data_IF_174528890063
#
_entry.id   IF_174528890063
#
_cell.length_a   1.000
_cell.length_b   1.000
_cell.length_c   1.000
_cell.angle_alpha   90.00
_cell.angle_beta   90.00
_cell.angle_gamma   90.00
#
_symmetry.space_group_name_H-M   'P 1'
#
loop_
_entity.id
_entity.type
_entity.pdbx_description
1 polymer ?
#
# COMPACT_ATOMS: atom_id res chain seq x y z
N UNK A 1 23.59 -14.38 -3.05
CA UNK A 1 24.91 -13.91 -3.15
C UNK A 1 25.03 -15.04 -4.48
N UNK A 2 25.15 -14.49 -5.19
CA UNK A 2 25.83 -14.80 -6.95
C UNK A 2 26.76 -14.00 -7.05
N UNK A 3 28.19 -14.68 -6.50
CA UNK A 3 29.47 -14.30 -7.42
C UNK A 3 30.06 -13.00 -6.66
N UNK A 4 30.02 -12.98 -5.50
CA UNK A 4 30.74 -11.81 -4.46
C UNK A 4 30.49 -10.60 -4.94
N UNK A 5 29.73 -9.58 -5.73
CA UNK A 5 29.23 -8.35 -5.81
C UNK A 5 28.13 -8.30 -5.15
N UNK A 6 28.45 -6.74 -3.97
CA UNK A 6 27.41 -6.36 -3.23
C UNK A 6 26.30 -5.49 -4.13
N UNK A 7 25.06 -6.27 -4.52
CA UNK A 7 23.85 -5.54 -4.62
C UNK A 7 23.28 -3.80 -4.30
N UNK A 8 23.33 -3.09 -4.29
CA UNK A 8 22.93 -2.10 -3.72
C UNK A 8 21.25 -1.90 -4.47
N UNK A 9 20.07 -2.60 -3.73
CA UNK A 9 18.81 -1.55 -4.32
C UNK A 9 18.83 -0.46 -3.98
N UNK A 10 19.08 0.11 -3.15
CA UNK A 10 19.01 1.53 -3.30
C UNK A 10 20.26 2.15 -2.85
N UNK A 11 20.50 3.53 -3.80
CA UNK A 11 21.74 3.96 -3.36
C UNK A 11 22.16 5.32 -2.88
N UNK A 12 21.63 6.29 -1.83
CA UNK A 12 21.81 7.50 -0.93
C UNK A 12 20.46 8.09 -1.56
N UNK A 13 19.61 7.15 -0.86
CA UNK A 13 18.01 7.78 -1.37
C UNK A 13 17.48 8.26 -0.23
N UNK A 14 17.41 9.87 -0.49
CA UNK A 14 16.63 10.78 0.18
C UNK A 14 14.86 10.76 -0.43
N UNK A 15 13.95 11.35 0.20
CA UNK A 15 12.62 11.00 -0.30
C UNK A 15 11.98 11.71 1.00
N UNK A 16 11.22 13.23 0.98
CA UNK A 16 10.32 13.08 1.84
C UNK A 16 9.01 13.42 1.48
N UNK A 17 7.66 13.11 2.41
CA UNK A 17 6.60 12.78 1.82
C UNK A 17 5.80 13.92 2.38
N UNK A 18 4.90 14.81 2.14
CA UNK A 18 3.55 15.25 2.85
C UNK A 18 2.82 14.38 3.03
N UNK A 19 1.90 14.73 4.25
CA UNK A 19 0.73 14.56 4.77
C UNK A 19 -0.08 14.69 3.98
N UNK A 20 -0.75 13.73 3.12
CA UNK A 20 -1.89 13.70 2.50
C UNK A 20 -1.81 14.06 0.81
N UNK A 21 -0.10 13.91 0.92
CA UNK A 21 0.13 14.17 -0.54
C UNK A 21 0.15 12.62 -1.64
N UNK A 22 -0.32 12.76 -2.75
CA UNK A 22 -0.05 11.71 -3.69
C UNK A 22 1.06 11.65 -4.35
N UNK A 23 1.77 10.25 -4.38
CA UNK A 23 3.08 10.72 -4.66
C UNK A 23 3.01 9.01 -5.56
N UNK A 24 3.81 9.29 -6.36
CA UNK A 24 4.07 8.13 -7.88
C UNK A 24 5.59 7.93 -7.73
N UNK A 25 5.65 6.73 -7.97
CA UNK A 25 6.93 5.75 -7.63
C UNK A 25 7.07 5.33 -8.56
N UNK A 26 7.88 5.70 -10.03
CA UNK A 26 8.21 5.11 -11.02
C UNK A 26 9.54 4.70 -11.74
N UNK A 27 10.11 3.78 -12.36
CA UNK A 27 10.90 3.38 -13.07
C UNK A 27 11.08 1.99 -13.49
N UNK A 28 12.20 1.02 -14.18
CA UNK A 28 12.39 0.27 -14.92
C UNK A 28 12.45 -1.24 -13.43
N UNK A 29 11.61 -1.71 -13.89
CA UNK A 29 12.11 -3.48 -13.00
C UNK A 29 13.26 -3.84 -12.71
N UNK A 30 13.40 -3.72 -11.17
CA UNK A 30 14.71 -4.25 -10.77
C UNK A 30 15.30 -2.74 -10.21
N UNK A 31 14.85 -1.68 -10.43
CA UNK A 31 15.24 -0.12 -9.81
C UNK A 31 15.15 -0.25 -8.90
N UNK A 32 14.79 -0.65 -7.55
CA UNK A 32 14.56 -0.73 -6.10
C UNK A 32 13.27 0.19 -5.46
N UNK A 33 12.36 0.19 -6.91
CA UNK A 33 11.11 0.70 -6.15
C UNK A 33 10.41 0.29 -4.90
N UNK A 34 10.32 -1.24 -4.99
CA UNK A 34 9.55 -2.14 -4.71
C UNK A 34 10.29 -2.10 -2.81
N UNK A 35 11.88 -2.20 -2.97
CA UNK A 35 12.68 -2.04 -1.71
C UNK A 35 12.34 -0.88 -1.05
N UNK A 36 12.25 0.18 -1.80
CA UNK A 36 11.69 1.21 -0.97
C UNK A 36 10.33 1.55 -0.55
N UNK A 37 9.42 1.12 -0.90
CA UNK A 37 8.19 0.70 -0.13
C UNK A 37 7.92 0.07 0.49
N UNK A 38 8.98 -1.35 0.72
CA UNK A 38 8.84 -2.07 1.69
C UNK A 38 9.85 -1.21 3.25
N UNK A 39 10.89 -0.62 2.69
CA UNK A 39 11.08 -0.09 3.56
C UNK A 39 10.48 1.48 4.32
N UNK A 40 9.61 2.31 3.72
CA UNK A 40 8.73 3.32 4.22
C UNK A 40 7.84 2.51 4.87
N UNK A 41 7.25 0.95 4.14
CA UNK A 41 5.97 0.74 4.60
C UNK A 41 6.58 -0.47 6.22
N UNK A 42 7.83 -0.29 6.95
CA UNK A 42 8.21 -0.94 7.77
C UNK A 42 8.82 -2.90 7.52
N UNK A 43 8.27 -2.88 6.16
CA UNK A 43 8.18 -4.45 5.94
C UNK A 43 9.96 -4.93 5.59
N UNK A 44 10.39 -3.65 5.48
CA UNK A 44 12.32 -4.17 5.50
C UNK A 44 12.57 -2.89 6.33
N UNK A 45 14.04 -2.74 7.10
CA UNK A 45 15.40 -2.16 7.42
C UNK A 45 16.33 -1.70 6.60
N UNK A 46 16.50 -0.34 6.43
CA UNK A 46 17.22 0.35 5.96
C UNK A 46 19.08 -0.51 6.19
N UNK A 47 19.54 -0.97 5.30
CA UNK A 47 20.89 -1.10 5.51
C UNK A 47 21.70 0.37 6.23
N UNK A 48 21.68 1.06 5.93
CA UNK A 48 22.18 3.01 6.25
C UNK A 48 21.28 3.59 6.12
N UNK A 49 21.46 5.20 7.21
CA UNK A 49 20.30 6.13 6.79
C UNK A 49 19.31 5.85 7.70
N UNK A 50 18.19 6.61 7.65
CA UNK A 50 17.61 6.43 8.77
C UNK A 50 15.66 6.84 7.64
N UNK A 51 14.92 6.36 8.46
CA UNK A 51 13.31 6.50 8.08
C UNK A 51 12.25 6.81 9.09
N UNK A 52 11.56 7.81 8.86
CA UNK A 52 10.99 8.49 10.06
C UNK A 52 9.34 8.73 9.48
N UNK A 53 8.51 8.02 10.04
CA UNK A 53 7.02 8.16 9.48
C UNK A 53 6.03 8.72 11.00
N UNK A 54 5.42 9.87 10.45
CA UNK A 54 4.49 10.45 11.63
C UNK A 54 5.21 10.68 12.88
N UNK A 55 6.66 10.92 12.57
CA UNK A 55 7.50 11.47 13.85
C UNK A 55 8.19 10.16 14.54
N UNK A 56 7.54 8.48 13.98
CA UNK A 56 8.14 7.71 14.47
C UNK A 56 9.21 7.22 13.80
N UNK A 57 10.23 7.05 14.28
CA UNK A 57 11.15 6.74 13.69
C UNK A 57 11.80 4.79 13.99
N UNK A 58 11.46 4.83 12.38
CA UNK A 58 11.74 3.29 12.14
C UNK A 58 13.13 2.73 11.77
N UNK A 59 14.27 3.53 12.18
CA UNK A 59 15.51 2.90 12.14
C UNK A 59 15.57 2.35 13.54
N UNK A 60 16.41 1.38 13.26
CA UNK A 60 16.75 0.30 14.69
C UNK A 60 15.75 -0.18 15.78
N UNK A 61 14.67 -0.24 15.37
CA UNK A 61 13.42 -0.69 16.38
C UNK A 61 13.39 -2.06 16.06
N UNK A 62 12.74 -2.72 17.04
CA UNK A 62 12.73 -4.00 16.85
C UNK A 62 11.39 -5.17 16.41
N UNK A 63 11.26 -6.04 15.50
CA UNK A 63 10.44 -6.49 14.74
C UNK A 63 8.96 -6.41 15.25
N UNK A 64 8.16 -6.21 17.03
CA UNK A 64 7.12 -5.77 16.99
C UNK A 64 7.04 -4.24 17.27
N UNK A 65 7.99 -3.44 17.46
CA UNK A 65 8.02 -1.78 17.04
C UNK A 65 7.50 -1.48 15.50
N UNK A 66 8.26 -2.32 14.75
CA UNK A 66 7.95 -2.24 13.33
C UNK A 66 6.16 -3.13 12.76
N UNK A 67 5.96 -4.06 13.64
CA UNK A 67 4.75 -4.69 13.32
C UNK A 67 3.58 -3.45 13.79
N UNK A 68 3.62 -3.04 14.95
CA UNK A 68 2.62 -1.88 15.90
C UNK A 68 2.49 -0.85 14.51
N UNK A 69 3.62 -0.87 14.08
CA UNK A 69 3.62 0.75 13.07
C UNK A 69 3.19 0.44 11.92
N UNK A 70 3.24 -0.78 10.96
CA UNK A 70 2.24 -1.33 9.80
C UNK A 70 0.84 -1.36 10.33
N UNK A 71 1.02 -1.45 11.27
CA UNK A 71 -1.06 -2.22 11.44
C UNK A 71 -1.24 -0.82 11.74
N UNK A 72 -0.63 0.11 12.65
CA UNK A 72 -1.05 1.62 12.58
C UNK A 72 -1.44 2.51 11.19
N UNK A 73 0.09 2.57 10.72
CA UNK A 73 0.25 3.46 10.03
C UNK A 73 -0.22 3.45 8.67
N UNK A 74 0.09 2.26 8.29
CA UNK A 74 0.59 1.50 6.88
C UNK A 74 -0.68 0.51 6.01
N UNK A 75 -1.44 0.92 5.32
CA UNK A 75 -2.29 0.22 4.20
C UNK A 75 -1.49 -0.44 2.89
N UNK A 76 -1.60 -1.38 2.68
CA UNK A 76 -0.72 -1.91 1.89
C UNK A 76 -1.64 -2.71 0.86
N UNK A 77 -1.62 -2.25 -0.22
CA UNK A 77 -2.72 -2.69 -1.46
C UNK A 77 -1.63 -3.28 -2.60
N UNK A 78 -1.65 -4.30 -3.04
CA UNK A 78 -0.92 -5.56 -3.70
C UNK A 78 -1.11 -5.22 -4.77
N UNK A 79 -0.58 -5.47 -5.94
CA UNK A 79 -1.08 -6.08 -7.55
C UNK A 79 -1.62 -7.62 -7.67
N UNK A 80 -1.10 -8.61 -6.94
CA UNK A 80 -2.12 -9.89 -6.65
C UNK A 80 -2.97 -10.03 -5.41
N UNK A 81 -3.47 -8.91 -4.46
CA UNK A 81 -4.67 -8.56 -3.87
C UNK A 81 -4.22 -9.47 -2.56
N UNK A 82 -3.57 -10.42 -2.56
CA UNK A 82 -3.15 -11.02 -1.52
C UNK A 82 -3.86 -11.02 -0.28
N UNK A 83 -5.27 -11.83 -0.87
CA UNK A 83 -6.95 -12.02 0.13
C UNK A 83 -6.43 -13.75 0.50
N UNK A 84 -6.95 -14.07 1.42
CA UNK A 84 -6.78 -15.55 2.24
C UNK A 84 -8.06 -15.92 1.49
N UNK A 85 -8.06 -16.86 0.42
CA UNK A 85 -8.68 -17.15 -0.29
C UNK A 85 -9.78 -18.58 0.36
N UNK A 86 -9.57 -19.10 1.49
CA UNK A 86 -10.44 -19.43 2.23
C UNK A 86 -11.41 -19.15 2.91
N UNK A 87 -10.86 -17.71 3.16
CA UNK A 87 -11.56 -16.73 4.46
C UNK A 87 -12.95 -15.86 3.44
N UNK A 88 -13.40 -15.30 3.94
CA UNK A 88 -14.63 -14.38 3.27
C UNK A 88 -14.06 -13.06 3.10
N UNK A 89 -15.04 -12.48 2.57
CA UNK A 89 -14.81 -10.81 1.95
C UNK A 89 -14.48 -10.50 3.59
N UNK A 90 -15.50 -10.30 3.99
CA UNK A 90 -15.96 -9.85 5.22
C UNK A 90 -14.62 -10.41 6.67
N UNK A 91 -13.97 -11.58 6.53
CA UNK A 91 -12.76 -11.63 7.32
C UNK A 91 -11.54 -11.12 6.73
N UNK A 92 -10.68 -11.47 5.86
CA UNK A 92 -10.16 -11.17 5.04
C UNK A 92 -9.55 -9.60 5.44
N UNK A 93 -11.22 -8.55 5.42
CA UNK A 93 -10.82 -7.26 6.16
C UNK A 93 -10.90 -7.07 7.58
N UNK A 94 -11.32 -8.28 8.37
CA UNK A 94 -11.25 -7.90 10.14
C UNK A 94 -9.60 -8.38 10.30
N UNK A 95 -8.71 -8.86 9.49
CA UNK A 95 -7.83 -9.63 9.71
C UNK A 95 -6.80 -8.39 10.70
N UNK A 96 -6.44 -7.69 9.79
CA UNK A 96 -5.45 -6.28 10.42
C UNK A 96 -5.98 -5.92 11.93
N UNK A 97 -7.31 -5.92 11.79
CA UNK A 97 -8.15 -5.62 12.80
C UNK A 97 -8.47 -6.62 14.38
N UNK A 98 -7.92 -8.01 14.05
CA UNK A 98 -7.21 -9.22 14.97
C UNK A 98 -6.31 -8.80 15.14
N UNK A 99 -4.87 -8.48 14.44
CA UNK A 99 -3.43 -8.22 14.81
C UNK A 99 -3.66 -6.54 15.63
N UNK A 100 -4.49 -5.90 15.51
CA UNK A 100 -4.96 -4.68 16.33
C UNK A 100 -5.95 -5.22 17.61
N UNK A 101 -5.79 -6.74 17.94
CA UNK A 101 -6.58 -6.88 19.37
C UNK A 101 -8.25 -6.49 19.29
N UNK A 102 -8.53 -6.11 18.59
CA UNK A 102 -10.08 -5.00 18.56
C UNK A 102 -11.02 -6.01 18.57
N UNK A 103 -11.92 -6.11 19.66
CA UNK A 103 -12.80 -6.80 20.00
C UNK A 103 -13.96 -7.14 18.75
N UNK A 104 -14.28 -8.49 19.05
CA UNK A 104 -15.31 -9.04 18.02
C UNK A 104 -16.33 -8.03 17.11
N UNK A 105 -16.85 -7.94 17.87
CA UNK A 105 -18.29 -7.26 17.56
C UNK A 105 -17.71 -5.37 16.84
N UNK A 106 -16.68 -5.23 17.53
CA UNK A 106 -15.94 -4.12 16.75
C UNK A 106 -15.60 -4.02 15.65
N UNK A 107 -14.99 -5.29 15.19
CA UNK A 107 -14.36 -5.78 13.93
C UNK A 107 -15.22 -5.70 13.27
N UNK A 108 -16.13 -6.78 13.22
CA UNK A 108 -17.34 -6.83 11.95
C UNK A 108 -17.89 -5.58 11.89
N UNK A 109 -18.00 -4.63 12.51
CA UNK A 109 -18.81 -3.25 12.25
C UNK A 109 -18.09 -2.47 11.47
N UNK A 110 -16.29 -2.30 11.89
CA UNK A 110 -15.68 -1.65 11.21
C UNK A 110 -15.37 -2.71 9.76
N UNK A 111 -15.18 -3.54 9.66
CA UNK A 111 -15.38 -4.07 8.69
C UNK A 111 -16.08 -4.05 7.86
N UNK A 112 -17.28 -3.99 8.06
CA UNK A 112 -18.51 -4.02 6.90
C UNK A 112 -18.94 -2.69 6.76
N UNK A 113 -18.50 -1.39 7.50
CA UNK A 113 -18.04 0.01 6.85
C UNK A 113 -17.10 0.27 6.28
N UNK A 114 -16.13 -0.70 5.91
CA UNK A 114 -14.95 -0.17 5.10
C UNK A 114 -15.17 -0.99 3.60
N UNK A 115 -16.39 -2.44 4.03
CA UNK A 115 -16.88 -3.16 2.72
C UNK A 115 -17.67 -2.12 1.87
N UNK A 116 -18.81 -1.44 2.62
CA UNK A 116 -19.63 -0.22 2.04
C UNK A 116 -19.18 0.18 1.56
N UNK A 117 -18.12 1.43 2.18
CA UNK A 117 -17.13 2.45 1.74
C UNK A 117 -16.77 2.37 0.07
N UNK A 118 -16.05 0.88 -0.21
CA UNK A 118 -15.60 0.41 -1.51
C UNK A 118 -16.79 -0.25 -2.10
N UNK A 119 -17.98 -0.17 -1.85
CA UNK A 119 -18.93 -0.89 -2.81
C UNK A 119 -19.51 -1.90 -2.50
N UNK A 120 -18.75 -2.63 -1.60
CA UNK A 120 -18.94 -4.08 -1.33
C UNK A 120 -20.00 -4.81 -0.36
N UNK A 121 -20.98 -3.75 0.51
CA UNK A 121 -21.49 -4.03 1.43
C UNK A 121 -22.60 -5.11 1.11
N UNK A 122 -23.24 -5.75 -0.26
CA UNK A 122 -23.98 -6.55 -0.51
C UNK A 122 -22.65 -8.00 -0.67
N UNK A 123 -21.87 -7.77 -0.27
CA UNK A 123 -20.54 -9.08 -0.80
C UNK A 123 -19.74 -9.56 0.56
N UNK A 124 -20.58 -9.28 1.24
CA UNK A 124 -19.97 -9.49 3.30
C UNK A 124 -19.00 -11.36 2.85
N UNK A 125 -20.14 -11.79 2.94
CA UNK A 125 -19.58 -13.38 3.03
C UNK A 125 -18.88 -14.64 1.54
N UNK A 126 -18.94 -13.77 0.74
CA UNK A 126 -18.41 -13.83 -0.08
C UNK A 126 -16.76 -14.68 -0.45
N UNK A 127 -16.28 -15.66 -1.39
CA UNK A 127 -14.72 -15.78 -0.94
C UNK A 127 -14.19 -14.95 -2.01
N UNK A 128 -13.26 -14.95 -2.05
CA UNK A 128 -12.33 -14.56 -3.36
C UNK A 128 -12.29 -14.81 -4.21
N UNK A 129 -12.43 -16.34 -4.22
CA UNK A 129 -12.69 -17.18 -6.07
C UNK A 129 -14.24 -16.71 -6.72
N UNK A 130 -15.23 -16.29 -6.02
CA UNK A 130 -16.20 -15.91 -6.10
C UNK A 130 -16.39 -14.07 -6.64
N UNK A 131 -15.06 -13.82 -6.71
CA UNK A 131 -15.36 -12.22 -6.80
C UNK A 131 -14.41 -12.10 -8.44
N UNK A 132 -14.63 -11.05 -9.03
CA UNK A 132 -13.98 -10.51 -10.09
C UNK A 132 -12.93 -9.88 -9.34
N UNK A 133 -11.64 -9.48 -10.69
CA UNK A 133 -10.65 -8.63 -10.20
C UNK A 133 -10.54 -7.45 -9.57
N UNK A 134 -11.67 -6.67 -10.05
CA UNK A 134 -11.64 -5.37 -9.41
C UNK A 134 -12.88 -5.26 -8.11
N UNK A 135 -13.13 -6.37 -7.69
CA UNK A 135 -13.91 -6.44 -6.68
C UNK A 135 -12.75 -7.11 -5.66
N UNK A 136 -12.09 -8.28 -6.03
CA UNK A 136 -10.63 -8.47 -4.96
C UNK A 136 -10.24 -7.06 -4.77
N UNK A 137 -9.77 -6.44 -6.01
CA UNK A 137 -8.77 -5.02 -5.85
C UNK A 137 -9.48 -4.15 -4.56
N UNK A 138 -11.09 -3.90 -4.55
CA UNK A 138 -11.91 -3.21 -4.08
C UNK A 138 -11.78 -4.16 -2.07
N UNK A 139 -11.52 -5.23 -2.09
CA UNK A 139 -11.84 -5.96 -0.84
C UNK A 139 -10.23 -5.34 -0.31
N UNK A 140 -9.09 -5.38 -1.31
CA UNK A 140 -7.23 -5.48 -0.65
C UNK A 140 -7.70 -3.74 -0.18
N UNK A 141 -8.56 -3.20 -0.67
CA UNK A 141 -8.23 -1.39 -0.54
C UNK A 141 -9.25 -1.53 0.91
N UNK A 142 -10.03 -2.24 0.96
CA UNK A 142 -11.21 -2.17 2.49
C UNK A 142 -10.11 -2.80 3.78
N UNK A 143 -9.45 -3.47 3.21
CA UNK A 143 -8.50 -4.55 4.09
C UNK A 143 -7.39 -3.54 4.67
N UNK A 144 -6.84 -2.77 3.47
CA UNK A 144 -5.90 -1.25 3.89
C UNK A 144 -6.12 -0.75 4.90
N UNK A 145 -7.78 -0.19 4.56
CA UNK A 145 -8.56 0.99 5.44
C UNK A 145 -8.95 0.77 6.90
N UNK A 146 -9.00 -1.23 7.34
CA UNK A 146 -9.46 -1.51 8.16
C UNK A 146 -9.03 -0.53 9.60
N UNK A 147 -7.56 -0.47 9.52
CA UNK A 147 -6.91 0.17 10.39
C UNK A 147 -7.15 1.96 10.73
N UNK A 148 -7.32 2.40 9.59
CA UNK A 148 -7.40 4.11 9.57
C UNK A 148 -5.88 4.64 9.43
N UNK A 149 -5.48 4.02 8.20
CA UNK A 149 -3.73 4.08 8.02
C UNK A 149 -3.64 5.66 7.79
N UNK A 150 -2.97 6.18 8.28
CA UNK A 150 -2.04 8.02 7.70
C UNK A 150 -1.60 7.98 5.94
N UNK A 151 -1.44 6.55 5.88
CA UNK A 151 -0.63 6.14 4.23
C UNK A 151 -0.90 4.86 3.84
N UNK A 152 -1.13 4.70 2.18
CA UNK A 152 -1.31 3.66 1.59
C UNK A 152 -0.54 3.81 0.79
N UNK A 153 -0.03 2.71 0.40
CA UNK A 153 1.34 1.72 -0.32
C UNK A 153 0.54 1.34 -1.17
N UNK A 154 0.69 1.45 -2.88
CA UNK A 154 0.14 0.75 -3.41
C UNK A 154 0.70 0.23 -4.46
N UNK A 155 1.53 -0.74 -4.52
CA UNK A 155 2.27 -1.64 -5.67
C UNK A 155 1.55 -2.34 -6.95
N UNK A 156 1.83 -1.37 -7.72
CA UNK A 156 0.69 -2.00 -9.26
C UNK A 156 -0.51 -2.13 -8.96
N UNK A 157 -1.28 -1.21 -8.48
CA UNK A 157 -2.52 -1.42 -7.88
C UNK A 157 -4.05 -2.07 -9.17
N UNK A 158 -3.39 -1.26 -10.30
CA UNK A 158 -4.25 -1.89 -11.23
C UNK A 158 -3.89 -2.56 -12.42
N UNK A 159 -2.40 -3.41 -11.96
CA UNK A 159 -1.68 -4.36 -12.91
C UNK A 159 -2.57 -5.62 -13.36
N UNK A 160 -3.40 -6.09 -12.92
CA UNK A 160 -4.12 -7.18 -12.86
C UNK A 160 -5.57 -7.10 -13.60
N UNK A 161 -6.14 -5.83 -13.54
CA UNK A 161 -7.21 -5.22 -14.04
C UNK A 161 -7.16 -4.52 -15.50
N UNK A 162 -8.50 -5.04 -16.01
CA UNK A 162 -8.64 -4.29 -17.23
C UNK A 162 -8.75 -2.76 -17.22
N UNK A 163 -8.42 -1.69 -18.28
CA UNK A 163 -8.34 -0.11 -18.19
C UNK A 163 -9.87 0.10 -17.50
N UNK A 164 -10.90 -0.25 -17.78
CA UNK A 164 -12.11 0.06 -16.90
C UNK A 164 -12.28 0.28 -15.70
N UNK A 165 -11.56 -1.31 -14.85
CA UNK A 165 -11.69 -1.45 -13.97
C UNK A 165 -10.60 -0.98 -12.96
N UNK A 166 -9.64 -0.70 -14.02
CA UNK A 166 -8.47 -0.27 -13.23
C UNK A 166 -8.62 1.26 -13.26
N UNK A 167 -9.37 2.07 -14.14
CA UNK A 167 -10.03 3.28 -13.94
C UNK A 167 -10.90 3.99 -12.34
N UNK A 168 -11.81 2.82 -12.69
CA UNK A 168 -12.74 2.91 -10.87
C UNK A 168 -11.55 2.85 -9.65
N UNK A 169 -10.46 1.85 -9.80
CA UNK A 169 -9.73 1.66 -8.33
C UNK A 169 -8.80 3.21 -8.14
N UNK A 170 -8.48 3.43 -9.71
CA UNK A 170 -7.86 4.68 -9.24
C UNK A 170 -8.26 5.71 -8.87
N UNK A 171 -9.77 6.06 -8.79
CA UNK A 171 -10.70 7.28 -8.80
C UNK A 171 -11.23 6.75 -7.34
N UNK A 172 -11.21 5.73 -7.26
CA UNK A 172 -11.54 5.23 -5.52
C UNK A 172 -10.09 5.80 -4.53
N UNK A 173 -8.26 5.38 -4.83
CA UNK A 173 -7.74 5.59 -4.16
C UNK A 173 -7.72 7.28 -4.35
N UNK A 174 -7.57 7.76 -5.27
CA UNK A 174 -7.68 9.59 -5.39
C UNK A 174 -8.92 9.95 -4.44
N UNK A 175 -10.07 9.16 -4.42
CA UNK A 175 -11.16 9.84 -3.08
C UNK A 175 -10.24 9.88 -2.00
N UNK A 176 -9.68 8.22 -1.45
CA UNK A 176 -9.14 8.00 -0.24
C UNK A 176 -8.23 9.26 0.07
N UNK A 177 -7.22 9.89 -0.61
CA UNK A 177 -6.28 10.82 -0.79
C UNK A 177 -7.04 12.07 -0.65
N UNK A 178 -7.84 12.48 -1.46
CA UNK A 178 -8.42 13.73 -1.13
C UNK A 178 -9.33 13.70 0.33
N UNK A 179 -9.12 12.69 1.21
CA UNK A 179 -10.20 12.97 2.34
C UNK A 179 -8.82 12.67 3.04
N UNK A 180 -7.64 12.83 3.52
CA UNK A 180 -6.54 12.75 4.00
C UNK A 180 -5.35 12.17 3.86
N UNK A 181 -5.79 10.63 2.86
CA UNK A 181 -5.05 9.78 3.55
C UNK A 181 -3.07 9.87 2.56
N UNK A 182 -2.42 10.43 3.15
CA UNK A 182 -1.24 10.40 2.14
C UNK A 182 -0.97 8.73 1.15
N UNK A 183 -1.01 8.87 -0.15
CA UNK A 183 -1.25 7.91 -1.14
C UNK A 183 0.53 7.76 -2.17
N UNK A 184 1.21 6.27 -1.70
CA UNK A 184 2.39 6.79 -2.61
C UNK A 184 1.93 5.32 -3.45
N UNK A 185 1.27 5.00 -4.72
CA UNK A 185 1.48 4.72 -5.67
C UNK A 185 2.89 3.85 -6.37
N UNK A 186 3.47 3.08 -6.37
CA UNK A 186 4.44 2.54 -7.40
C UNK A 186 3.93 1.71 -8.86
N UNK A 187 3.94 2.35 -10.05
CA UNK A 187 4.17 2.30 -11.18
C UNK A 187 4.74 2.09 -12.30
N UNK A 188 4.35 1.53 -13.21
CA UNK A 188 4.74 1.81 -14.34
C UNK A 188 4.34 2.18 -15.72
N UNK A 189 2.86 2.88 -15.33
CA UNK A 189 1.81 3.33 -15.97
C UNK A 189 2.12 4.80 -15.93
N UNK A 190 2.38 5.48 -17.19
CA UNK A 190 2.50 6.72 -17.58
C UNK A 190 0.86 7.73 -16.90
N UNK A 191 -0.06 6.45 -17.57
CA UNK A 191 -1.09 7.61 -17.02
C UNK A 191 -1.45 7.46 -15.65
N UNK A 192 -1.38 6.57 -14.60
CA UNK A 192 -1.45 7.00 -13.75
C UNK A 192 -0.71 7.77 -12.74
N UNK A 193 0.74 7.45 -13.15
CA UNK A 193 1.90 8.36 -12.37
C UNK A 193 1.57 10.07 -12.92
N UNK A 194 1.23 10.62 -13.78
CA UNK A 194 0.38 11.55 -14.56
C UNK A 194 -0.57 11.88 -13.67
N UNK A 195 -1.44 11.39 -12.60
CA UNK A 195 -2.63 11.41 -11.87
C UNK A 195 -1.92 12.23 -10.35
N UNK A 196 -0.29 11.85 -10.06
CA UNK A 196 -0.32 12.21 -8.74
C UNK A 196 0.63 13.64 -8.97
N UNK A 197 0.57 14.20 -7.40
CA UNK A 197 0.88 15.40 -7.34
C UNK A 197 2.58 15.60 -7.13
N UNK A 198 3.53 14.36 -6.81
CA UNK A 198 4.62 14.59 -7.96
C UNK A 198 4.80 12.77 -8.02
N UNK A 199 5.86 13.56 -9.22
CA UNK A 199 6.55 12.07 -9.71
C UNK A 199 7.81 11.70 -9.43
N UNK A 200 8.46 10.68 -8.55
CA UNK A 200 9.54 10.05 -8.18
C UNK A 200 10.24 9.35 -9.21
N UNK A 201 11.39 8.56 -9.99
CA UNK A 201 11.59 8.14 -10.92
C UNK A 201 12.90 7.31 -9.67
N UNK A 202 12.39 6.24 -9.91
CA UNK A 202 14.04 5.36 -9.05
C UNK A 202 14.57 4.72 -10.37
N UNK A 203 15.89 4.99 -10.59
CA UNK A 203 16.89 4.12 -11.85
C UNK A 203 18.12 3.83 -11.26
N UNK A 204 18.58 2.40 -10.88
CA UNK A 204 19.92 2.06 -10.30
C UNK A 204 19.93 2.22 -9.27
N UNK A 205 18.60 2.56 -8.33
CA UNK A 205 19.08 2.48 -6.96
C UNK A 205 18.98 3.73 -6.69
N UNK A 206 19.25 4.84 -8.15
CA UNK A 206 18.91 6.61 -7.38
C UNK A 206 18.07 7.05 -7.54
N UNK A 207 17.40 8.12 -6.73
CA UNK A 207 16.04 8.58 -7.18
C UNK A 207 16.48 10.48 -7.81
N UNK A 208 15.10 10.54 -8.46
CA UNK A 208 15.44 11.67 -9.00
C UNK A 208 13.72 12.24 -8.70
N UNK A 209 13.64 13.33 -8.72
CA UNK A 209 12.32 14.14 -8.25
C UNK A 209 12.11 14.82 -9.48
N UNK A 210 10.93 14.02 -10.43
CA UNK A 210 10.13 15.71 -10.97
C UNK A 210 9.07 16.36 -10.14
N UNK A 211 9.13 17.74 -10.17
CA UNK A 211 7.64 18.10 -9.83
C UNK A 211 7.16 17.84 -11.27
N UNK A 212 5.92 18.12 -11.30
CA UNK A 212 4.80 18.43 -12.08
C UNK A 212 4.72 19.98 -12.06
#
# INVERSE_FOLDING_TARGET
MLGGETFNALNDVSLEVDAGEFVAITGPSGSGKSTLANIIGGLDAPSAGSVTVDGVALSHVGDKALSEYRNRHIGFVFQSFNLQAHETTLENVCMPLVLARMKRKERIVRATECLQAVGLGGRLKHKPTELSGGQRQRVAIARALAVKPSIIIADEPTGNLDSSRGGEIMQLLRKLNKDGITLIIITHDATIAAQADRVVTIKDGHLTVKRG
#
